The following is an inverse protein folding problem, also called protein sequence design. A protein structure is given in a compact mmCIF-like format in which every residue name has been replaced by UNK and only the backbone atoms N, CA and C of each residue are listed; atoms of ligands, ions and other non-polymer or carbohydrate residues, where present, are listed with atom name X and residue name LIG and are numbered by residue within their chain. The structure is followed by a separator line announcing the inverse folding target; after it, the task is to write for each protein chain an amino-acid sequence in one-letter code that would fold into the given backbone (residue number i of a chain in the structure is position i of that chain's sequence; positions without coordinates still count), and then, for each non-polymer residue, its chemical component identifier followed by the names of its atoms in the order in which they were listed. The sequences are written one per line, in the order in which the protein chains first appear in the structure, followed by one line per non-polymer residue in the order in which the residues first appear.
data_IF_382470232326
#
_entry.id   IF_382470232326
#
_cell.length_a   1.000
_cell.length_b   1.000
_cell.length_c   1.000
_cell.angle_alpha   90.00
_cell.angle_beta   90.00
_cell.angle_gamma   90.00
#
_symmetry.space_group_name_H-M   'P 1'
#
loop_
_entity.id
_entity.type
_entity.pdbx_description
1 polymer ?
#
# COMPACT_ATOMS: atom_id res chain seq x y z
N UNK A 1 30.41 -52.47 14.91
CA UNK A 1 29.18 -51.28 15.05
C UNK A 1 27.87 -52.27 14.85
N UNK A 2 27.04 -53.02 15.60
CA UNK A 2 26.13 -53.83 15.13
C UNK A 2 24.86 -53.03 14.14
N UNK A 3 24.46 -53.53 12.67
CA UNK A 3 23.64 -52.99 11.78
C UNK A 3 22.38 -52.42 12.30
N UNK A 4 21.66 -52.64 13.48
CA UNK A 4 20.46 -52.25 14.09
C UNK A 4 20.96 -50.53 14.61
N UNK A 5 22.09 -50.75 15.06
CA UNK A 5 22.60 -49.22 15.77
C UNK A 5 23.02 -48.35 14.77
N UNK A 6 23.36 -48.68 13.75
CA UNK A 6 24.03 -47.98 12.52
C UNK A 6 22.93 -47.29 11.72
N UNK A 7 21.14 -48.33 11.68
CA UNK A 7 20.24 -48.37 11.72
C UNK A 7 19.39 -46.93 12.01
N UNK A 8 19.27 -47.30 13.59
CA UNK A 8 18.79 -46.08 14.41
C UNK A 8 19.92 -44.71 14.21
N UNK A 9 21.36 -45.22 13.93
CA UNK A 9 21.45 -43.18 13.95
C UNK A 9 21.30 -42.52 12.71
N UNK A 10 21.02 -43.43 11.48
CA UNK A 10 20.31 -42.63 10.51
C UNK A 10 18.94 -42.42 10.25
N UNK A 11 17.98 -43.05 11.01
CA UNK A 11 16.84 -42.72 11.43
C UNK A 11 17.20 -40.87 12.18
N UNK A 12 18.19 -41.00 12.83
CA UNK A 12 18.15 -39.65 14.25
C UNK A 12 18.54 -38.94 13.17
N UNK A 13 19.35 -38.98 12.35
CA UNK A 13 19.94 -38.60 11.33
C UNK A 13 18.71 -37.00 10.10
N UNK A 14 17.80 -38.07 10.27
CA UNK A 14 17.32 -38.04 8.98
C UNK A 14 15.90 -37.42 10.18
N UNK A 15 15.33 -37.89 10.37
CA UNK A 15 14.18 -37.06 11.49
C UNK A 15 15.20 -35.80 11.90
N UNK A 16 16.03 -35.40 12.64
CA UNK A 16 16.46 -34.22 12.70
C UNK A 16 17.05 -33.14 11.33
N UNK A 17 17.19 -33.85 10.33
CA UNK A 17 17.48 -32.97 9.31
C UNK A 17 15.69 -32.54 8.84
N UNK A 18 14.85 -33.50 8.57
CA UNK A 18 13.50 -33.09 8.18
C UNK A 18 13.11 -31.71 9.37
N UNK A 19 13.53 -32.01 10.40
CA UNK A 19 13.05 -31.08 11.89
C UNK A 19 13.50 -29.48 11.09
N UNK A 20 15.00 -29.35 11.12
CA UNK A 20 15.62 -28.21 10.61
C UNK A 20 15.39 -27.54 9.71
N UNK A 21 15.23 -28.67 8.74
CA UNK A 21 14.05 -28.28 7.12
C UNK A 21 12.96 -27.60 6.93
N UNK A 22 11.88 -27.84 8.10
CA UNK A 22 10.76 -27.68 8.47
C UNK A 22 11.37 -26.25 9.05
N UNK A 23 11.61 -26.32 10.30
CA UNK A 23 12.00 -24.60 10.73
C UNK A 23 12.29 -23.48 9.77
N UNK A 24 13.51 -24.29 9.16
CA UNK A 24 13.77 -23.02 8.12
C UNK A 24 12.72 -22.76 6.77
N UNK A 25 12.00 -23.84 6.66
CA UNK A 25 10.62 -23.62 6.12
C UNK A 25 9.83 -22.34 6.02
N UNK A 26 9.49 -22.93 7.41
CA UNK A 26 8.07 -22.09 7.94
C UNK A 26 8.89 -20.58 8.37
N UNK A 27 10.03 -20.50 8.50
CA UNK A 27 10.69 -19.14 8.64
C UNK A 27 10.82 -18.12 7.44
N UNK A 28 11.09 -18.97 6.30
CA UNK A 28 11.40 -18.29 5.12
C UNK A 28 9.69 -17.78 4.58
N UNK A 29 8.75 -18.91 4.89
CA UNK A 29 7.39 -18.33 4.60
C UNK A 29 6.75 -17.15 5.76
N UNK A 30 7.18 -16.81 6.24
CA UNK A 30 6.84 -15.78 7.25
C UNK A 30 7.27 -14.87 6.94
N UNK A 31 9.08 -14.70 6.60
CA UNK A 31 9.96 -13.38 5.77
C UNK A 31 9.11 -12.92 4.87
N UNK A 32 8.92 -13.64 3.74
CA UNK A 32 8.18 -13.63 2.42
C UNK A 32 7.30 -12.62 2.72
N UNK A 33 5.80 -13.55 3.60
CA UNK A 33 4.41 -12.87 4.32
C UNK A 33 4.84 -11.44 4.31
N UNK A 34 5.89 -11.19 5.56
CA UNK A 34 6.42 -9.57 6.16
C UNK A 34 6.61 -8.52 4.92
N UNK A 35 7.56 -9.34 3.95
CA UNK A 35 7.63 -8.66 2.68
C UNK A 35 6.80 -8.00 1.44
N UNK A 36 5.71 -9.13 1.15
CA UNK A 36 4.79 -9.07 0.56
C UNK A 36 4.34 -8.00 1.73
N UNK A 37 3.71 -7.76 2.77
CA UNK A 37 2.96 -7.01 3.21
C UNK A 37 3.79 -5.77 2.94
N UNK A 38 5.18 -5.17 3.28
CA UNK A 38 5.93 -4.26 3.58
C UNK A 38 5.75 -3.50 2.21
N UNK A 39 5.76 -4.55 1.20
CA UNK A 39 6.02 -4.11 -0.52
C UNK A 39 4.25 -3.52 -1.25
N UNK A 40 3.46 -4.14 -0.69
CA UNK A 40 1.83 -3.86 -0.53
C UNK A 40 1.53 -2.23 -0.18
N UNK A 41 2.17 -2.32 0.89
CA UNK A 41 1.72 -0.84 2.06
C UNK A 41 2.89 -0.02 0.98
N UNK A 42 4.03 -0.05 0.65
CA UNK A 42 4.74 0.66 -0.24
C UNK A 42 4.37 1.47 -1.77
N UNK A 43 3.73 0.29 -2.06
CA UNK A 43 2.99 0.57 -3.47
C UNK A 43 1.85 1.21 -3.27
N UNK A 44 0.90 1.05 -2.41
CA UNK A 44 0.03 2.27 -1.52
C UNK A 44 0.32 3.60 -1.59
N UNK A 45 1.20 3.76 -0.70
CA UNK A 45 2.01 5.04 -0.44
C UNK A 45 2.69 5.97 -1.56
N UNK A 46 3.24 5.35 -2.63
CA UNK A 46 3.68 5.34 -3.66
C UNK A 46 2.41 6.01 -4.66
N UNK A 47 1.50 5.31 -4.85
CA UNK A 47 0.08 5.13 -5.48
C UNK A 47 -0.01 7.06 -4.71
N UNK A 48 -0.57 7.21 -3.51
CA UNK A 48 -1.30 7.92 -2.77
C UNK A 48 -0.31 8.99 -3.06
N UNK A 49 1.02 9.40 -3.07
CA UNK A 49 1.94 10.44 -3.42
C UNK A 49 2.16 10.60 -4.63
N UNK A 50 1.87 9.84 -5.81
CA UNK A 50 1.55 10.06 -7.01
C UNK A 50 0.17 10.92 -7.22
N UNK A 51 -0.63 10.81 -6.52
CA UNK A 51 -2.26 11.03 -6.99
C UNK A 51 -1.68 12.59 -6.02
N UNK A 52 -1.47 12.91 -5.01
CA UNK A 52 -1.14 13.99 -4.33
C UNK A 52 -0.19 15.06 -5.12
N UNK A 53 0.87 14.38 -5.69
CA UNK A 53 1.36 15.33 -6.12
C UNK A 53 0.98 15.70 -7.71
N UNK A 54 0.00 15.09 -8.66
CA UNK A 54 -0.63 15.23 -9.64
C UNK A 54 -1.81 16.20 -9.05
N UNK A 55 -2.69 16.39 -8.26
CA UNK A 55 -3.58 16.84 -7.66
C UNK A 55 -2.73 18.22 -7.73
N UNK A 56 -1.88 17.99 -6.41
CA UNK A 56 -1.25 19.68 -6.68
C UNK A 56 -0.68 20.95 -7.45
N UNK A 57 -0.33 20.02 -8.63
CA UNK A 57 -0.10 20.46 -9.78
C UNK A 57 -0.71 21.10 -10.87
N UNK A 58 -2.15 20.16 -10.68
CA UNK A 58 -2.54 20.02 -12.18
C UNK A 58 -3.76 21.23 -11.92
N UNK A 59 -4.37 20.87 -10.44
CA UNK A 59 -5.31 21.82 -9.90
C UNK A 59 -4.85 22.91 -9.01
N UNK A 60 -4.34 22.46 -7.66
CA UNK A 60 -3.76 23.63 -6.67
C UNK A 60 -3.40 24.84 -7.45
N UNK A 61 -2.23 24.46 -8.38
CA UNK A 61 -1.29 25.72 -8.99
C UNK A 61 -2.26 25.66 -10.53
N UNK A 62 -3.01 25.27 -10.97
CA UNK A 62 -3.09 25.50 -12.10
C UNK A 62 -3.58 27.03 -11.97
N UNK A 63 -2.63 28.01 -13.10
CA UNK A 63 -3.53 29.12 -13.57
C UNK A 63 -4.68 29.45 -14.70
N UNK A 64 -4.91 28.16 -14.90
CA UNK A 64 -6.07 28.04 -16.14
C UNK A 64 -7.18 26.88 -15.59
N UNK A 65 -8.51 27.33 -15.84
CA UNK A 65 -9.14 26.17 -15.77
C UNK A 65 -8.44 24.59 -16.22
N UNK A 66 -9.05 23.79 -15.17
CA UNK A 66 -8.67 22.19 -15.31
C UNK A 66 -9.37 21.66 -16.21
N UNK A 67 -8.37 21.14 -17.40
CA UNK A 67 -9.57 20.67 -18.63
C UNK A 67 -10.08 18.80 -17.98
N UNK A 68 -11.24 18.81 -19.09
CA UNK A 68 -11.91 17.52 -18.72
C UNK A 68 -11.17 16.42 -18.67
N UNK A 69 -10.31 16.23 -19.89
CA UNK A 69 -8.88 14.78 -19.56
C UNK A 69 -8.03 15.09 -17.78
N UNK A 70 -8.00 16.21 -17.32
CA UNK A 70 -7.07 16.28 -16.26
C UNK A 70 -8.05 15.91 -15.30
N UNK A 71 -9.05 16.35 -15.26
CA UNK A 71 -10.60 15.83 -13.97
C UNK A 71 -10.20 14.26 -14.18
N UNK A 72 -10.86 13.21 -15.51
CA UNK A 72 -10.72 12.03 -15.59
C UNK A 72 -10.12 11.66 -15.16
N UNK A 73 -8.72 11.79 -15.54
CA UNK A 73 -7.51 11.55 -14.59
C UNK A 73 -7.33 11.61 -13.55
N UNK A 74 -7.52 12.27 -12.62
CA UNK A 74 -7.58 12.57 -10.93
C UNK A 74 -8.86 11.22 -10.59
N UNK A 75 -9.40 11.78 -11.10
CA UNK A 75 -11.10 10.44 -11.37
C UNK A 75 -10.33 9.14 -10.87
N UNK A 76 -9.89 8.71 -11.79
CA UNK A 76 -9.48 7.77 -12.15
C UNK A 76 -8.55 7.18 -10.87
N UNK A 77 -7.17 8.19 -10.86
CA UNK A 77 -6.19 8.04 -9.91
C UNK A 77 -7.12 7.70 -8.73
N UNK A 78 -7.80 8.55 -7.90
CA UNK A 78 -8.70 8.47 -7.01
C UNK A 78 -8.86 6.96 -6.39
N UNK A 79 -9.89 6.74 -7.79
CA UNK A 79 -10.76 4.89 -7.51
C UNK A 79 -9.59 4.36 -7.51
N UNK A 80 -8.22 4.29 -8.39
CA UNK A 80 -6.97 2.85 -8.21
C UNK A 80 -6.51 3.26 -7.04
N UNK A 81 -6.53 4.36 -5.98
CA UNK A 81 -6.09 4.05 -4.94
C UNK A 81 -6.97 3.10 -3.77
N UNK A 82 -8.12 2.98 -3.99
CA UNK A 82 -8.70 1.72 -3.14
C UNK A 82 -9.21 2.15 -2.10
N UNK A 83 -9.00 3.34 -1.68
CA UNK A 83 -9.24 4.16 -0.22
C UNK A 83 -10.79 4.88 -0.49
N UNK A 84 -11.63 4.31 0.42
CA UNK A 84 -12.85 5.17 0.86
C UNK A 84 -12.86 6.69 1.38
N UNK A 85 -12.32 6.11 2.17
CA UNK A 85 -12.09 7.75 2.68
C UNK A 85 -11.45 8.96 1.70
N UNK A 86 -10.30 8.45 0.78
CA UNK A 86 -10.00 9.43 0.09
C UNK A 86 -11.06 9.56 -1.15
N UNK A 87 -11.63 8.72 -1.73
CA UNK A 87 -12.80 8.81 -2.29
C UNK A 87 -13.93 9.55 -2.13
N UNK A 88 -14.64 9.48 -1.05
CA UNK A 88 -15.49 10.43 -0.30
C UNK A 88 -15.03 11.54 0.09
N UNK A 89 -13.80 11.92 0.17
CA UNK A 89 -13.46 13.23 0.58
C UNK A 89 -13.27 14.14 -0.90
N UNK A 90 -12.51 13.42 -1.60
CA UNK A 90 -12.71 13.71 -3.10
C UNK A 90 -13.92 14.44 -3.97
N UNK A 91 -14.80 12.98 -3.60
CA UNK A 91 -16.23 13.96 -3.57
C UNK A 91 -16.78 15.22 -3.24
N UNK A 92 -16.49 15.60 -2.28
CA UNK A 92 -17.05 16.27 -1.04
C UNK A 92 -16.80 17.36 -2.24
N UNK A 93 -15.06 17.43 -2.28
CA UNK A 93 -14.50 18.29 -2.70
C UNK A 93 -15.03 18.92 -3.88
N UNK A 94 -14.88 17.99 -4.89
CA UNK A 94 -15.26 18.10 -6.66
C UNK A 94 -17.11 18.48 -6.79
N UNK A 95 -17.37 18.29 -5.53
CA UNK A 95 -19.13 18.29 -5.25
C UNK A 95 -19.35 19.69 -4.49
N UNK A 96 -18.45 20.92 -3.75
CA UNK A 96 -18.24 21.73 -3.54
C UNK A 96 -18.90 22.95 -4.50
N UNK A 97 -20.29 23.28 -3.89
CA UNK A 97 -20.84 24.73 -4.81
C UNK A 97 -20.28 26.15 -3.97
N UNK A 98 -19.51 25.71 -3.16
CA UNK A 98 -18.81 27.42 -2.30
C UNK A 98 -17.28 27.09 -2.57
N UNK A 99 -16.32 28.49 -2.95
CA UNK A 99 -14.83 28.27 -2.94
C UNK A 99 -14.84 28.13 -1.57
N UNK A 100 -15.76 29.06 -0.58
CA UNK A 100 -15.18 28.60 0.49
C UNK A 100 -15.27 26.81 1.44
N UNK A 101 -16.60 26.16 0.50
CA UNK A 101 -16.20 24.58 0.69
C UNK A 101 -15.60 23.65 0.30
N UNK A 102 -15.42 24.61 -1.48
CA UNK A 102 -13.89 23.91 -2.37
C UNK A 102 -12.88 23.84 -0.97
N UNK A 103 -12.24 25.11 -0.26
CA UNK A 103 -11.21 25.23 0.25
C UNK A 103 -11.19 24.54 1.52
N UNK A 104 -12.27 24.43 2.17
CA UNK A 104 -12.22 23.31 3.44
C UNK A 104 -11.99 21.82 2.94
N UNK A 105 -12.79 21.71 1.57
CA UNK A 105 -12.32 20.01 1.88
C UNK A 105 -11.43 19.54 0.98
N UNK A 106 -10.44 20.33 0.31
CA UNK A 106 -9.22 20.11 -0.21
C UNK A 106 -8.25 20.32 0.87
N UNK A 107 -8.34 21.24 2.32
CA UNK A 107 -7.55 20.73 2.74
C UNK A 107 -7.54 19.50 3.92
N UNK A 108 -8.75 19.13 4.17
CA UNK A 108 -9.45 18.07 4.90
C UNK A 108 -8.65 16.76 3.47
N UNK A 109 -8.70 17.09 2.39
CA UNK A 109 -8.29 16.06 1.64
C UNK A 109 -6.79 15.69 1.40
N UNK A 110 -5.93 16.95 1.71
CA UNK A 110 -4.85 16.93 2.56
C UNK A 110 -3.98 16.61 3.16
N UNK A 111 -5.03 16.55 4.13
CA UNK A 111 -4.87 16.01 5.60
C UNK A 111 -4.83 14.60 5.33
N UNK A 112 -5.55 13.89 5.03
CA UNK A 112 -5.85 12.59 4.92
C UNK A 112 -5.05 11.78 3.74
N UNK A 113 -4.22 12.75 2.49
CA UNK A 113 -3.41 12.03 1.93
C UNK A 113 -1.91 12.09 2.77
N UNK A 114 -1.52 12.87 3.77
CA UNK A 114 -0.28 12.82 4.18
C UNK A 114 -0.48 12.37 5.09
N UNK A 115 -1.31 11.64 6.14
CA UNK A 115 -1.43 10.75 6.97
C UNK A 115 -1.42 9.41 6.60
N UNK A 116 -1.59 9.41 5.54
CA UNK A 116 -1.79 7.94 4.53
C UNK A 116 -0.39 7.95 4.35
N UNK A 117 0.36 8.57 4.04
CA UNK A 117 1.91 8.38 3.74
C UNK A 117 2.64 8.32 4.54
N UNK A 118 2.00 9.03 6.04
CA UNK A 118 2.88 9.05 7.08
C UNK A 118 2.79 7.68 7.75
N UNK A 119 1.70 6.84 7.68
CA UNK A 119 1.76 5.56 8.56
C UNK A 119 2.56 4.54 7.66
N UNK A 120 3.41 4.48 8.32
CA UNK A 120 4.90 3.19 8.69
C UNK A 120 4.49 3.12 9.53
#
# INVERSE_FOLDING_TARGET
MNKSKITLILILILLLGNFFFSVKYFSILKESRQTETLLEAQKTNDKVLEFAQFFIKEVLKANKEVSFETRLKLENMVRNLGDEKILAQWSKFTESKTESSAQEEVKNLLEILVEKVKVQ
#
